data_IF_621651081696
#
_entry.id   IF_621651081696
#
_cell.length_a   1.000
_cell.length_b   1.000
_cell.length_c   1.000
_cell.angle_alpha   90.00
_cell.angle_beta   90.00
_cell.angle_gamma   90.00
#
_symmetry.space_group_name_H-M   'P 1'
#
loop_
_entity.id
_entity.type
_entity.pdbx_description
1 polymer ?
2 non-polymer ?
3 non-polymer ?
4 non-polymer ?
5 non-polymer ?
6 water ?
#
# COMPACT_ATOMS: atom_id res chain seq x y z
N UNK A 4 -0.16 -28.04 13.90
CA UNK A 4 -0.08 -26.59 14.27
C UNK A 4 -0.97 -25.77 13.34
N UNK A 5 -1.95 -25.00 13.90
CA UNK A 5 -2.98 -24.36 13.10
C UNK A 5 -2.40 -23.27 12.20
N UNK A 6 -3.07 -23.00 11.07
CA UNK A 6 -2.67 -21.88 10.20
C UNK A 6 -3.18 -20.57 10.82
N UNK A 7 -2.40 -19.49 10.74
CA UNK A 7 -2.83 -18.24 11.35
C UNK A 7 -4.02 -17.62 10.60
N UNK A 8 -4.83 -16.89 11.35
CA UNK A 8 -5.94 -16.03 10.84
C UNK A 8 -5.51 -14.57 10.81
N UNK A 9 -4.45 -14.24 11.54
CA UNK A 9 -3.90 -12.87 11.58
C UNK A 9 -2.40 -12.95 11.77
N UNK A 10 -1.71 -12.00 11.17
CA UNK A 10 -0.26 -11.84 11.36
C UNK A 10 0.00 -10.38 11.67
N UNK A 11 1.19 -10.14 12.20
CA UNK A 11 1.62 -8.73 12.35
C UNK A 11 2.78 -8.46 11.39
N UNK A 12 2.73 -7.26 10.86
CA UNK A 12 3.70 -6.80 9.82
C UNK A 12 4.32 -5.52 10.34
N UNK A 13 5.63 -5.47 10.30
CA UNK A 13 6.43 -4.24 10.54
C UNK A 13 6.80 -3.63 9.19
N UNK A 14 6.55 -2.35 9.07
CA UNK A 14 7.02 -1.54 7.94
C UNK A 14 7.98 -0.49 8.49
N UNK A 15 9.15 -0.40 7.89
CA UNK A 15 10.06 0.70 8.22
C UNK A 15 10.46 1.44 6.98
N UNK A 16 10.63 2.75 7.11
CA UNK A 16 11.18 3.59 6.02
C UNK A 16 12.25 4.49 6.63
N UNK A 17 13.41 4.51 5.98
CA UNK A 17 14.51 5.37 6.47
C UNK A 17 15.36 5.85 5.30
N UNK A 18 15.39 7.17 5.13
CA UNK A 18 16.35 7.81 4.23
C UNK A 18 17.64 7.98 5.04
N UNK A 19 18.67 7.22 4.71
CA UNK A 19 19.93 7.12 5.48
C UNK A 19 20.88 8.28 5.18
N UNK A 20 20.58 9.11 4.20
CA UNK A 20 21.41 10.29 3.91
C UNK A 20 22.82 9.89 3.52
N UNK A 21 22.98 8.73 2.86
CA UNK A 21 24.26 8.24 2.32
C UNK A 21 25.29 8.05 3.43
N UNK A 22 24.86 7.80 4.64
CA UNK A 22 25.77 7.55 5.77
C UNK A 22 25.51 6.16 6.34
N UNK A 23 26.56 5.48 6.83
CA UNK A 23 26.32 4.22 7.50
C UNK A 23 25.50 4.43 8.77
N UNK A 24 24.72 3.42 9.17
CA UNK A 24 23.91 3.51 10.36
C UNK A 24 24.78 3.45 11.62
N UNK A 25 24.22 3.86 12.76
CA UNK A 25 24.93 3.70 14.01
C UNK A 25 24.92 2.22 14.45
N UNK A 26 25.62 1.93 15.54
CA UNK A 26 25.84 0.53 15.98
C UNK A 26 24.52 -0.13 16.41
N UNK A 27 23.59 0.64 16.96
CA UNK A 27 22.32 0.08 17.46
C UNK A 27 21.13 0.79 16.80
N UNK A 28 20.29 0.00 16.17
CA UNK A 28 19.08 0.54 15.51
C UNK A 28 17.85 -0.23 16.00
N UNK A 29 17.95 -0.95 17.11
CA UNK A 29 16.81 -1.76 17.61
C UNK A 29 15.58 -0.92 17.94
N UNK A 30 15.71 0.36 18.31
CA UNK A 30 14.52 1.19 18.65
C UNK A 30 13.58 1.26 17.45
N UNK A 31 14.13 1.21 16.24
CA UNK A 31 13.32 1.24 15.02
C UNK A 31 12.38 0.03 14.99
N UNK A 32 12.93 -1.14 15.14
CA UNK A 32 12.16 -2.41 15.01
C UNK A 32 11.25 -2.62 16.21
N UNK A 33 11.53 -1.94 17.32
CA UNK A 33 10.67 -1.98 18.52
C UNK A 33 9.58 -0.90 18.51
N UNK A 34 9.51 -0.07 17.48
CA UNK A 34 8.48 1.01 17.44
C UNK A 34 8.58 1.89 18.70
N UNK A 35 9.77 2.34 19.01
CA UNK A 35 10.04 3.23 20.16
C UNK A 35 10.48 4.60 19.68
N UNK A 36 10.01 5.63 20.34
CA UNK A 36 10.39 7.00 19.99
C UNK A 36 9.21 7.91 20.20
N UNK A 37 8.85 8.62 19.17
CA UNK A 37 7.73 9.57 19.17
C UNK A 37 6.57 9.00 18.35
N UNK A 38 5.37 9.44 18.66
CA UNK A 38 4.20 9.07 17.88
C UNK A 38 3.40 8.00 18.61
N UNK A 39 2.76 7.15 17.82
CA UNK A 39 2.01 5.98 18.33
C UNK A 39 2.98 4.81 18.44
N UNK A 40 3.43 4.54 19.66
CA UNK A 40 4.52 3.61 19.89
C UNK A 40 4.00 2.29 20.44
N UNK A 41 4.85 1.29 20.37
CA UNK A 41 4.48 -0.09 20.79
C UNK A 41 4.73 -0.27 22.29
N UNK A 42 3.84 -1.02 22.94
CA UNK A 42 3.96 -1.24 24.38
C UNK A 42 5.22 -2.05 24.68
N UNK A 43 5.89 -1.66 25.75
CA UNK A 43 7.11 -2.37 26.21
C UNK A 43 6.89 -3.87 26.45
N UNK A 44 5.69 -4.24 26.85
CA UNK A 44 5.38 -5.66 27.13
C UNK A 44 5.46 -6.53 25.88
N UNK A 45 5.49 -5.93 24.70
CA UNK A 45 5.59 -6.68 23.41
C UNK A 45 7.03 -6.79 22.90
N UNK A 46 8.01 -6.22 23.57
CA UNK A 46 9.36 -6.08 22.98
C UNK A 46 9.95 -7.41 22.53
N UNK A 47 9.68 -8.50 23.24
CA UNK A 47 10.32 -9.78 22.83
C UNK A 47 9.48 -10.55 21.81
N UNK A 48 8.28 -10.07 21.51
CA UNK A 48 7.35 -10.76 20.58
C UNK A 48 7.75 -10.35 19.17
N UNK A 49 8.18 -11.31 18.33
CA UNK A 49 8.54 -10.95 16.98
C UNK A 49 7.31 -10.65 16.12
N UNK A 50 7.42 -9.68 15.24
CA UNK A 50 6.45 -9.55 14.12
C UNK A 50 6.62 -10.76 13.19
N UNK A 51 5.58 -11.09 12.46
CA UNK A 51 5.66 -12.20 11.52
C UNK A 51 6.54 -11.86 10.33
N UNK A 52 6.40 -10.64 9.84
CA UNK A 52 7.09 -10.15 8.63
C UNK A 52 7.62 -8.76 8.94
N UNK A 53 8.88 -8.51 8.56
CA UNK A 53 9.52 -7.19 8.66
C UNK A 53 9.85 -6.75 7.23
N UNK A 54 9.37 -5.55 6.86
CA UNK A 54 9.65 -4.99 5.51
C UNK A 54 10.34 -3.66 5.74
N UNK A 55 11.57 -3.59 5.24
CA UNK A 55 12.48 -2.46 5.52
C UNK A 55 12.79 -1.74 4.23
N UNK A 56 12.34 -0.51 4.11
CA UNK A 56 12.63 0.36 2.97
C UNK A 56 13.66 1.39 3.33
N UNK A 57 14.70 1.49 2.53
CA UNK A 57 15.68 2.57 2.68
C UNK A 57 15.78 3.39 1.41
N UNK A 58 16.21 4.63 1.60
CA UNK A 58 16.56 5.54 0.50
C UNK A 58 17.90 6.16 0.84
N UNK A 59 18.63 6.60 -0.18
CA UNK A 59 20.01 7.10 0.01
C UNK A 59 20.81 6.10 0.88
N UNK A 60 20.66 4.81 0.57
CA UNK A 60 21.31 3.70 1.32
C UNK A 60 22.69 3.47 0.74
N UNK A 61 23.75 3.69 1.53
CA UNK A 61 25.12 3.56 1.02
C UNK A 61 25.69 2.15 1.14
N UNK A 62 24.97 1.24 1.78
CA UNK A 62 25.48 -0.10 2.10
C UNK A 62 25.26 -1.07 0.94
N UNK A 63 26.08 -2.12 0.91
CA UNK A 63 25.78 -3.25 0.03
C UNK A 63 24.57 -4.01 0.61
N UNK A 64 23.92 -4.81 -0.23
CA UNK A 64 22.84 -5.67 0.24
C UNK A 64 23.35 -6.56 1.36
N UNK A 65 24.55 -7.14 1.18
CA UNK A 65 25.11 -8.03 2.19
C UNK A 65 25.30 -7.27 3.50
N UNK A 66 25.89 -6.09 3.43
CA UNK A 66 26.14 -5.30 4.66
C UNK A 66 24.84 -5.00 5.41
N UNK A 67 23.83 -4.58 4.68
CA UNK A 67 22.56 -4.18 5.32
C UNK A 67 21.82 -5.41 5.84
N UNK A 68 21.79 -6.51 5.10
CA UNK A 68 21.19 -7.78 5.59
C UNK A 68 21.84 -8.20 6.90
N UNK A 69 23.16 -8.14 6.99
CA UNK A 69 23.93 -8.46 8.23
C UNK A 69 23.34 -7.69 9.41
N UNK A 70 23.28 -6.39 9.22
CA UNK A 70 22.83 -5.46 10.30
C UNK A 70 21.39 -5.80 10.68
N UNK A 71 20.52 -5.98 9.70
CA UNK A 71 19.08 -6.19 9.99
C UNK A 71 18.89 -7.50 10.73
N UNK A 72 19.46 -8.57 10.20
CA UNK A 72 19.27 -9.90 10.83
C UNK A 72 19.84 -9.91 12.25
N UNK A 73 21.00 -9.32 12.46
CA UNK A 73 21.60 -9.28 13.81
C UNK A 73 20.71 -8.45 14.75
N UNK A 74 20.16 -7.34 14.28
CA UNK A 74 19.31 -6.49 15.14
C UNK A 74 18.07 -7.29 15.56
N UNK A 75 17.43 -7.97 14.62
CA UNK A 75 16.20 -8.72 14.98
C UNK A 75 16.56 -9.89 15.88
N UNK A 76 17.70 -10.53 15.65
CA UNK A 76 18.14 -11.66 16.51
C UNK A 76 18.34 -11.14 17.94
N UNK A 77 18.96 -9.98 18.09
CA UNK A 77 19.19 -9.40 19.42
C UNK A 77 17.87 -9.15 20.14
N UNK A 78 16.87 -8.63 19.42
CA UNK A 78 15.56 -8.28 20.02
C UNK A 78 14.79 -9.54 20.42
N UNK A 79 14.72 -10.49 19.49
CA UNK A 79 13.70 -11.57 19.53
C UNK A 79 14.29 -12.94 19.82
N UNK A 80 15.60 -13.10 19.67
CA UNK A 80 16.30 -14.40 19.74
C UNK A 80 15.87 -15.31 18.57
N UNK A 81 15.27 -14.74 17.52
CA UNK A 81 14.87 -15.51 16.31
C UNK A 81 15.79 -15.11 15.17
N UNK A 82 16.24 -16.10 14.39
CA UNK A 82 17.01 -15.89 13.17
C UNK A 82 16.02 -15.81 12.00
N UNK A 83 15.80 -14.62 11.48
CA UNK A 83 14.79 -14.43 10.41
C UNK A 83 15.33 -14.95 9.09
N UNK A 84 14.42 -15.37 8.23
CA UNK A 84 14.71 -15.80 6.85
C UNK A 84 14.50 -14.63 5.90
N UNK A 85 15.40 -14.53 4.93
CA UNK A 85 15.31 -13.51 3.88
C UNK A 85 14.29 -13.99 2.86
N UNK A 86 13.19 -13.24 2.73
CA UNK A 86 12.18 -13.51 1.69
C UNK A 86 12.63 -12.91 0.36
N UNK A 87 13.02 -11.65 0.37
CA UNK A 87 13.41 -10.95 -0.85
C UNK A 87 14.24 -9.74 -0.49
N UNK A 88 15.08 -9.34 -1.41
CA UNK A 88 15.77 -8.03 -1.34
C UNK A 88 15.87 -7.49 -2.77
N UNK A 89 15.62 -6.20 -2.93
CA UNK A 89 15.70 -5.59 -4.27
C UNK A 89 16.16 -4.16 -4.12
N UNK A 90 17.11 -3.76 -4.96
CA UNK A 90 17.71 -2.44 -4.89
C UNK A 90 17.69 -1.81 -6.28
N UNK A 91 17.26 -0.55 -6.35
CA UNK A 91 17.38 0.33 -7.54
C UNK A 91 18.24 1.50 -7.09
N UNK A 92 19.41 1.64 -7.64
CA UNK A 92 20.31 2.75 -7.24
C UNK A 92 20.54 2.67 -5.74
N UNK A 93 20.10 3.65 -4.98
CA UNK A 93 20.28 3.64 -3.51
C UNK A 93 18.92 3.50 -2.80
N UNK A 94 17.91 2.95 -3.49
CA UNK A 94 16.56 2.68 -2.94
C UNK A 94 16.43 1.17 -2.78
N UNK A 95 16.11 0.71 -1.60
CA UNK A 95 16.17 -0.72 -1.32
C UNK A 95 14.99 -1.17 -0.50
N UNK A 96 14.58 -2.40 -0.75
CA UNK A 96 13.56 -3.07 0.09
C UNK A 96 14.08 -4.44 0.50
N UNK A 97 13.93 -4.75 1.78
CA UNK A 97 14.26 -6.07 2.37
C UNK A 97 12.99 -6.62 3.02
N UNK A 98 12.68 -7.89 2.76
CA UNK A 98 11.57 -8.57 3.45
C UNK A 98 12.14 -9.75 4.20
N UNK A 99 11.93 -9.77 5.49
CA UNK A 99 12.34 -10.84 6.40
C UNK A 99 11.11 -11.47 7.03
N UNK A 100 11.16 -12.76 7.28
CA UNK A 100 10.02 -13.45 7.90
C UNK A 100 10.48 -14.50 8.90
N UNK A 101 9.63 -14.77 9.87
CA UNK A 101 9.90 -15.85 10.84
C UNK A 101 10.18 -17.13 10.09
N UNK A 102 11.12 -17.99 10.57
CA UNK A 102 11.41 -19.24 9.86
C UNK A 102 10.19 -20.17 9.73
N UNK A 103 9.25 -20.12 10.68
CA UNK A 103 8.01 -20.95 10.61
C UNK A 103 7.18 -20.59 9.37
N UNK A 104 7.39 -19.42 8.79
CA UNK A 104 6.56 -18.97 7.64
C UNK A 104 7.17 -19.34 6.31
N UNK A 105 8.34 -19.97 6.30
CA UNK A 105 9.03 -20.19 5.01
C UNK A 105 8.15 -20.97 4.04
N UNK A 106 7.38 -21.95 4.51
CA UNK A 106 6.57 -22.81 3.60
C UNK A 106 5.16 -22.23 3.41
N UNK A 107 4.86 -21.11 4.06
CA UNK A 107 3.58 -20.39 3.85
C UNK A 107 3.75 -19.31 2.78
N UNK A 108 4.98 -18.96 2.43
CA UNK A 108 5.27 -17.82 1.52
C UNK A 108 5.65 -18.39 0.16
N UNK A 109 5.03 -17.89 -0.90
CA UNK A 109 5.32 -18.35 -2.26
C UNK A 109 5.08 -17.21 -3.24
N UNK A 110 5.36 -17.47 -4.50
CA UNK A 110 5.04 -16.49 -5.57
C UNK A 110 5.72 -15.16 -5.28
N UNK A 111 7.00 -15.22 -4.93
CA UNK A 111 7.74 -13.99 -4.59
C UNK A 111 8.12 -13.28 -5.87
N UNK A 112 7.78 -12.00 -5.95
CA UNK A 112 8.06 -11.12 -7.12
C UNK A 112 8.76 -9.87 -6.62
N UNK A 113 9.66 -9.36 -7.43
CA UNK A 113 10.30 -8.07 -7.18
C UNK A 113 10.28 -7.25 -8.46
N UNK A 114 10.30 -5.93 -8.31
CA UNK A 114 10.36 -5.05 -9.50
C UNK A 114 10.80 -3.67 -9.05
N UNK A 115 11.10 -2.84 -10.00
CA UNK A 115 11.43 -1.42 -9.76
C UNK A 115 10.86 -0.57 -10.88
N UNK A 116 10.65 0.71 -10.57
CA UNK A 116 10.27 1.73 -11.55
C UNK A 116 11.22 2.90 -11.36
N UNK A 117 11.79 3.37 -12.47
CA UNK A 117 12.61 4.60 -12.51
C UNK A 117 11.71 5.76 -12.89
N UNK A 118 11.64 6.85 -12.12
CA UNK A 118 10.65 7.92 -12.47
C UNK A 118 11.07 9.02 -13.43
N UNK A 119 12.35 9.28 -13.54
CA UNK A 119 12.77 10.52 -14.23
C UNK A 119 12.52 10.48 -15.73
N UNK A 120 12.55 11.66 -16.38
CA UNK A 120 12.60 11.83 -17.86
C UNK A 120 13.82 12.72 -18.13
N UNK A 121 14.75 12.27 -18.98
CA UNK A 121 15.96 13.02 -19.41
C UNK A 121 16.83 13.32 -18.19
N UNK A 122 16.82 14.57 -17.71
CA UNK A 122 17.64 15.07 -16.57
C UNK A 122 17.17 14.42 -15.27
N UNK A 123 15.84 14.30 -15.08
CA UNK A 123 15.21 13.80 -13.82
C UNK A 123 15.44 12.28 -13.67
N UNK A 124 15.65 11.53 -14.76
CA UNK A 124 15.90 10.06 -14.65
C UNK A 124 17.32 9.85 -14.14
N UNK A 125 17.47 9.09 -13.06
CA UNK A 125 18.80 8.68 -12.61
C UNK A 125 18.95 8.52 -11.11
N UNK A 126 18.01 9.01 -10.27
CA UNK A 126 18.09 8.56 -8.87
C UNK A 126 16.74 8.30 -8.17
N UNK A 127 15.58 8.75 -8.65
CA UNK A 127 14.29 8.57 -7.93
C UNK A 127 13.50 7.42 -8.57
N UNK A 128 12.65 6.82 -7.77
CA UNK A 128 11.81 5.74 -8.26
C UNK A 128 11.35 4.90 -7.12
N UNK A 129 11.08 3.64 -7.40
CA UNK A 129 10.52 2.75 -6.39
C UNK A 129 11.02 1.34 -6.63
N UNK A 130 11.03 0.59 -5.53
CA UNK A 130 11.24 -0.86 -5.55
C UNK A 130 10.05 -1.51 -4.86
N UNK A 131 9.73 -2.74 -5.21
CA UNK A 131 8.63 -3.44 -4.55
C UNK A 131 8.84 -4.93 -4.52
N UNK A 132 8.09 -5.52 -3.62
CA UNK A 132 8.05 -6.99 -3.42
C UNK A 132 6.59 -7.39 -3.26
N UNK A 133 6.21 -8.51 -3.84
CA UNK A 133 4.94 -9.16 -3.49
C UNK A 133 5.15 -10.65 -3.25
N UNK A 134 4.21 -11.25 -2.54
CA UNK A 134 4.18 -12.70 -2.36
C UNK A 134 2.81 -13.10 -1.87
N UNK A 135 2.58 -14.40 -1.91
CA UNK A 135 1.42 -15.01 -1.24
C UNK A 135 1.84 -15.45 0.15
N UNK A 136 1.00 -15.21 1.14
CA UNK A 136 1.14 -15.77 2.50
C UNK A 136 -0.09 -16.66 2.67
N UNK A 137 0.06 -17.97 2.53
CA UNK A 137 -1.10 -18.87 2.44
C UNK A 137 -2.09 -18.31 1.40
N UNK A 138 -3.34 -18.03 1.77
CA UNK A 138 -4.37 -17.60 0.81
C UNK A 138 -4.40 -16.10 0.58
N UNK A 139 -3.46 -15.34 1.15
CA UNK A 139 -3.51 -13.87 1.16
C UNK A 139 -2.36 -13.31 0.33
N UNK A 140 -2.66 -12.38 -0.56
CA UNK A 140 -1.63 -11.71 -1.37
C UNK A 140 -1.20 -10.40 -0.69
N UNK A 141 0.11 -10.21 -0.62
CA UNK A 141 0.73 -9.06 0.06
C UNK A 141 1.63 -8.33 -0.93
N UNK A 142 1.50 -7.02 -0.95
CA UNK A 142 2.38 -6.16 -1.77
C UNK A 142 3.02 -5.08 -0.94
N UNK A 143 4.20 -4.69 -1.33
CA UNK A 143 5.01 -3.68 -0.59
C UNK A 143 5.78 -2.85 -1.58
N UNK A 144 5.64 -1.54 -1.43
CA UNK A 144 6.30 -0.56 -2.32
C UNK A 144 7.08 0.44 -1.47
N UNK A 145 8.38 0.54 -1.74
CA UNK A 145 9.24 1.60 -1.18
C UNK A 145 9.56 2.59 -2.28
N UNK A 146 9.11 3.82 -2.15
CA UNK A 146 9.40 4.83 -3.17
C UNK A 146 10.18 5.99 -2.58
N UNK A 147 11.09 6.53 -3.39
CA UNK A 147 11.83 7.78 -3.12
C UNK A 147 11.36 8.77 -4.20
N UNK A 148 10.45 9.67 -3.85
CA UNK A 148 9.87 10.60 -4.84
C UNK A 148 10.67 11.89 -4.93
N UNK A 149 10.41 12.67 -5.94
CA UNK A 149 11.08 13.93 -6.22
C UNK A 149 11.11 14.81 -4.98
N UNK A 150 12.26 15.45 -4.76
CA UNK A 150 12.54 16.36 -3.63
C UNK A 150 12.03 17.78 -3.95
N UNK A 151 11.87 18.57 -2.91
CA UNK A 151 11.69 20.01 -3.04
C UNK A 151 10.26 20.45 -2.79
N UNK A 152 10.07 21.48 -1.99
CA UNK A 152 8.72 21.94 -1.64
C UNK A 152 7.92 22.32 -2.87
N UNK A 153 8.56 22.78 -3.94
CA UNK A 153 7.93 23.32 -5.16
C UNK A 153 7.46 22.20 -6.10
N UNK A 154 7.75 20.94 -5.77
CA UNK A 154 7.55 19.83 -6.73
C UNK A 154 6.45 18.85 -6.32
N UNK A 155 5.36 19.30 -5.70
CA UNK A 155 4.31 18.34 -5.30
C UNK A 155 3.66 17.71 -6.53
N UNK A 156 3.49 18.44 -7.62
CA UNK A 156 2.86 17.84 -8.81
C UNK A 156 3.78 16.75 -9.37
N UNK A 157 5.08 16.99 -9.39
CA UNK A 157 6.01 15.96 -9.90
C UNK A 157 5.93 14.72 -9.00
N UNK A 158 5.83 14.88 -7.68
CA UNK A 158 5.64 13.73 -6.80
C UNK A 158 4.38 12.97 -7.18
N UNK A 159 3.30 13.69 -7.46
CA UNK A 159 2.05 13.01 -7.81
C UNK A 159 2.22 12.24 -9.13
N UNK A 160 2.99 12.80 -10.05
CA UNK A 160 3.29 12.15 -11.34
C UNK A 160 4.17 10.91 -11.11
N UNK A 161 5.14 11.03 -10.21
CA UNK A 161 5.99 9.88 -9.88
C UNK A 161 5.10 8.76 -9.33
N UNK A 162 4.20 9.08 -8.41
CA UNK A 162 3.26 8.10 -7.83
C UNK A 162 2.50 7.40 -8.97
N UNK A 163 1.98 8.17 -9.91
CA UNK A 163 1.15 7.51 -10.95
C UNK A 163 2.02 6.65 -11.86
N UNK A 164 3.27 7.03 -12.15
CA UNK A 164 4.14 6.13 -12.93
C UNK A 164 4.45 4.86 -12.18
N UNK A 165 4.70 4.95 -10.89
CA UNK A 165 5.01 3.74 -10.09
C UNK A 165 3.79 2.83 -10.09
N UNK A 166 2.62 3.37 -9.83
CA UNK A 166 1.34 2.65 -9.76
C UNK A 166 1.13 1.86 -11.08
N UNK A 167 1.38 2.56 -12.17
CA UNK A 167 1.09 1.98 -13.51
C UNK A 167 2.10 0.91 -13.89
N UNK A 168 3.37 1.12 -13.57
CA UNK A 168 4.45 0.35 -14.23
C UNK A 168 5.14 -0.63 -13.32
N UNK A 169 4.84 -0.62 -12.03
CA UNK A 169 5.45 -1.62 -11.17
C UNK A 169 4.70 -2.95 -11.38
N UNK A 170 5.46 -3.97 -11.78
CA UNK A 170 4.90 -5.26 -12.19
C UNK A 170 5.06 -6.25 -11.05
N UNK A 171 4.09 -6.26 -10.14
CA UNK A 171 4.09 -7.21 -9.01
C UNK A 171 2.79 -7.99 -9.05
N UNK A 172 2.74 -9.06 -8.29
CA UNK A 172 1.50 -9.83 -8.13
C UNK A 172 1.20 -10.69 -9.34
N UNK A 173 -0.03 -11.12 -9.46
CA UNK A 173 -0.45 -12.17 -10.42
C UNK A 173 -0.61 -11.52 -11.81
N UNK A 174 0.30 -11.86 -12.74
CA UNK A 174 0.26 -11.30 -14.11
C UNK A 174 -1.05 -11.66 -14.84
N UNK A 175 -1.81 -12.66 -14.39
CA UNK A 175 -3.11 -12.96 -15.04
C UNK A 175 -4.12 -11.87 -14.73
N UNK A 176 -3.86 -11.03 -13.72
CA UNK A 176 -4.77 -9.90 -13.39
C UNK A 176 -4.48 -8.73 -14.32
N UNK A 177 -4.56 -8.99 -15.62
CA UNK A 177 -3.93 -8.06 -16.59
C UNK A 177 -4.58 -6.68 -16.60
N UNK A 178 -5.91 -6.46 -16.37
CA UNK A 178 -6.47 -5.11 -16.34
C UNK A 178 -6.12 -4.30 -15.10
N UNK A 179 -5.50 -4.94 -14.12
CA UNK A 179 -5.38 -4.36 -12.76
C UNK A 179 -3.95 -3.94 -12.46
N UNK A 180 -3.81 -2.75 -11.91
CA UNK A 180 -2.50 -2.29 -11.43
C UNK A 180 -2.31 -2.72 -9.98
N UNK A 181 -1.15 -2.40 -9.40
CA UNK A 181 -0.84 -2.83 -8.02
C UNK A 181 -1.91 -2.38 -7.04
N UNK A 182 -2.65 -1.32 -7.29
CA UNK A 182 -3.66 -0.86 -6.30
C UNK A 182 -4.88 -1.78 -6.23
N UNK A 183 -4.96 -2.82 -7.07
CA UNK A 183 -6.03 -3.83 -6.99
C UNK A 183 -5.50 -5.27 -6.93
N UNK A 184 -4.20 -5.50 -7.00
CA UNK A 184 -3.69 -6.90 -7.07
C UNK A 184 -3.53 -7.59 -5.72
N UNK A 185 -3.62 -6.88 -4.60
CA UNK A 185 -3.24 -7.46 -3.30
C UNK A 185 -4.33 -7.34 -2.27
N UNK A 186 -4.46 -8.35 -1.43
CA UNK A 186 -5.35 -8.25 -0.26
C UNK A 186 -4.94 -7.04 0.58
N UNK A 187 -3.63 -6.91 0.78
CA UNK A 187 -3.06 -5.80 1.54
C UNK A 187 -1.87 -5.26 0.76
N UNK A 188 -1.89 -3.97 0.47
CA UNK A 188 -0.79 -3.23 -0.19
C UNK A 188 -0.29 -2.18 0.79
N UNK A 189 1.01 -2.19 1.05
CA UNK A 189 1.68 -1.17 1.88
C UNK A 189 2.59 -0.36 0.97
N UNK A 190 2.42 0.96 0.98
CA UNK A 190 3.23 1.89 0.16
C UNK A 190 3.84 2.91 1.11
N UNK A 191 5.16 2.91 1.13
CA UNK A 191 5.91 3.72 2.08
C UNK A 191 7.13 4.31 1.38
N UNK A 192 7.85 5.14 2.10
CA UNK A 192 9.10 5.66 1.58
C UNK A 192 9.34 7.09 2.00
N UNK A 193 10.37 7.63 1.37
CA UNK A 193 10.63 9.08 1.41
C UNK A 193 9.83 9.69 0.28
N UNK A 194 8.57 9.97 0.60
CA UNK A 194 7.63 10.49 -0.38
C UNK A 194 7.89 11.97 -0.62
N UNK A 195 8.56 12.68 0.29
CA UNK A 195 9.12 14.02 0.05
C UNK A 195 8.07 15.11 0.01
N UNK A 196 6.83 14.85 0.40
CA UNK A 196 5.84 15.93 0.55
C UNK A 196 6.20 16.78 1.76
N UNK A 197 5.97 18.07 1.64
CA UNK A 197 6.49 19.08 2.57
C UNK A 197 5.35 19.82 3.28
N UNK A 198 5.71 20.49 4.36
CA UNK A 198 4.80 21.44 5.05
C UNK A 198 4.90 22.76 4.31
N UNK A 199 3.82 23.10 3.64
CA UNK A 199 3.77 24.25 2.71
C UNK A 199 3.36 25.51 3.46
N UNK A 200 4.33 26.12 4.10
CA UNK A 200 4.18 27.39 4.83
C UNK A 200 5.27 28.32 4.31
N UNK A 201 5.12 29.64 4.50
CA UNK A 201 6.15 30.56 4.02
C UNK A 201 7.50 30.30 4.67
N UNK A 202 8.55 30.48 3.90
CA UNK A 202 9.90 30.17 4.43
C UNK A 202 10.23 31.08 5.63
N UNK A 203 9.69 32.29 5.68
CA UNK A 203 10.02 33.18 6.82
C UNK A 203 9.28 32.71 8.11
N UNK A 204 8.44 31.69 8.04
CA UNK A 204 7.81 31.08 9.22
C UNK A 204 8.66 29.93 9.77
N UNK A 205 9.89 29.73 9.27
CA UNK A 205 10.70 28.56 9.72
C UNK A 205 10.79 28.50 11.24
N UNK A 206 11.16 29.61 11.88
CA UNK A 206 11.40 29.56 13.35
C UNK A 206 10.06 29.33 14.07
N UNK A 207 8.96 29.86 13.55
CA UNK A 207 7.63 29.60 14.13
C UNK A 207 7.35 28.11 14.07
N UNK A 208 7.65 27.51 12.93
CA UNK A 208 7.38 26.06 12.74
C UNK A 208 8.17 25.27 13.78
N UNK A 209 9.46 25.59 13.94
CA UNK A 209 10.30 24.87 14.92
C UNK A 209 9.74 25.02 16.31
N UNK A 210 9.25 26.22 16.67
CA UNK A 210 8.62 26.47 17.99
C UNK A 210 7.42 25.54 18.18
N UNK A 211 6.57 25.44 17.15
CA UNK A 211 5.38 24.56 17.24
C UNK A 211 5.84 23.12 17.48
N UNK A 212 6.86 22.70 16.77
CA UNK A 212 7.37 21.31 16.93
C UNK A 212 7.85 21.08 18.37
N UNK A 213 8.58 22.04 18.91
CA UNK A 213 9.10 21.92 20.29
C UNK A 213 7.98 21.82 21.30
N UNK A 214 6.84 22.42 21.00
CA UNK A 214 5.62 22.36 21.84
C UNK A 214 4.78 21.13 21.53
N UNK A 215 5.22 20.27 20.60
CA UNK A 215 4.44 19.09 20.15
C UNK A 215 3.04 19.50 19.71
N UNK A 216 2.95 20.64 19.02
CA UNK A 216 1.68 21.19 18.50
C UNK A 216 1.72 21.09 16.99
N UNK A 217 1.27 19.97 16.47
CA UNK A 217 1.42 19.67 15.03
C UNK A 217 0.21 20.09 14.20
N UNK A 218 -0.91 20.48 14.77
CA UNK A 218 -2.14 20.62 13.98
C UNK A 218 -1.98 21.65 12.86
N UNK A 219 -1.39 22.81 13.16
CA UNK A 219 -1.28 23.92 12.17
C UNK A 219 -0.20 23.58 11.15
N UNK A 220 0.63 22.58 11.43
CA UNK A 220 1.59 22.13 10.43
C UNK A 220 0.92 21.08 9.54
N UNK A 221 0.27 20.10 10.16
CA UNK A 221 -0.37 19.03 9.37
C UNK A 221 -1.41 19.59 8.41
N UNK A 222 -2.06 20.69 8.78
CA UNK A 222 -3.08 21.29 7.89
C UNK A 222 -2.43 21.81 6.61
N UNK A 223 -1.09 21.97 6.59
CA UNK A 223 -0.36 22.42 5.39
C UNK A 223 0.50 21.30 4.81
N UNK A 224 0.39 20.08 5.32
CA UNK A 224 1.19 18.96 4.80
C UNK A 224 0.68 18.68 3.38
N UNK A 225 1.59 18.65 2.41
CA UNK A 225 1.16 18.50 1.01
C UNK A 225 0.55 17.13 0.76
N UNK A 226 1.03 16.07 1.42
CA UNK A 226 0.42 14.77 1.14
C UNK A 226 -1.02 14.73 1.65
N UNK A 227 -1.26 15.22 2.86
CA UNK A 227 -2.65 15.28 3.35
C UNK A 227 -3.51 16.14 2.43
N UNK A 228 -3.02 17.29 2.02
CA UNK A 228 -3.88 18.18 1.24
C UNK A 228 -4.08 17.61 -0.15
N UNK A 229 -3.06 17.06 -0.80
CA UNK A 229 -3.25 16.44 -2.13
C UNK A 229 -4.17 15.23 -2.03
N UNK A 230 -4.03 14.42 -0.99
CA UNK A 230 -4.96 13.29 -0.83
C UNK A 230 -6.39 13.78 -0.61
N UNK A 231 -6.60 14.85 0.15
CA UNK A 231 -7.97 15.36 0.41
C UNK A 231 -8.56 15.83 -0.92
N UNK A 232 -7.73 16.37 -1.83
CA UNK A 232 -8.23 16.86 -3.14
C UNK A 232 -8.21 15.75 -4.20
N UNK A 233 -7.95 14.51 -3.79
CA UNK A 233 -7.98 13.32 -4.69
C UNK A 233 -6.96 13.48 -5.83
N UNK A 234 -5.79 14.04 -5.52
CA UNK A 234 -4.71 14.20 -6.52
C UNK A 234 -3.71 13.04 -6.48
N UNK A 235 -3.69 12.28 -5.40
CA UNK A 235 -2.69 11.22 -5.20
C UNK A 235 -3.21 10.26 -4.13
N UNK A 236 -2.74 9.03 -4.17
CA UNK A 236 -3.04 8.03 -3.13
C UNK A 236 -4.54 7.89 -2.90
N UNK A 237 -5.31 7.89 -3.97
CA UNK A 237 -6.77 7.72 -3.84
C UNK A 237 -7.05 6.33 -3.25
N UNK A 238 -7.92 6.29 -2.23
CA UNK A 238 -8.38 5.05 -1.57
C UNK A 238 -7.33 4.39 -0.71
N UNK A 239 -6.26 5.10 -0.40
CA UNK A 239 -5.29 4.62 0.62
C UNK A 239 -5.64 5.22 1.97
N UNK A 240 -5.09 4.59 3.01
CA UNK A 240 -5.21 5.04 4.40
C UNK A 240 -3.84 5.41 4.95
N UNK A 241 -3.85 6.32 5.91
CA UNK A 241 -2.64 6.61 6.71
C UNK A 241 -3.10 6.83 8.14
N UNK A 242 -2.37 6.32 9.10
CA UNK A 242 -2.65 6.58 10.51
C UNK A 242 -2.37 8.07 10.80
N UNK A 243 -3.06 8.62 11.78
CA UNK A 243 -2.81 9.97 12.25
C UNK A 243 -1.36 10.13 12.63
N UNK A 244 -0.77 11.25 12.24
CA UNK A 244 0.63 11.59 12.57
C UNK A 244 0.65 12.32 13.91
N UNK A 245 1.44 11.78 14.84
CA UNK A 245 1.55 12.30 16.22
C UNK A 245 3.02 12.40 16.62
N UNK A 246 3.92 12.36 15.65
CA UNK A 246 5.38 12.47 15.83
C UNK A 246 5.85 13.72 15.11
N UNK A 247 6.98 14.26 15.53
CA UNK A 247 7.55 15.46 14.94
C UNK A 247 7.95 15.18 13.50
N UNK A 248 8.01 16.24 12.67
CA UNK A 248 8.59 16.11 11.33
C UNK A 248 9.93 15.37 11.35
N UNK A 249 10.12 14.49 10.38
CA UNK A 249 11.28 13.59 10.35
C UNK A 249 12.42 14.12 9.50
N UNK A 250 12.27 15.32 8.95
CA UNK A 250 13.24 15.95 8.03
C UNK A 250 13.12 17.45 8.26
N UNK A 251 14.17 18.25 8.09
CA UNK A 251 15.55 17.88 7.87
C UNK A 251 16.34 18.22 9.13
N UNK A 252 17.01 17.23 9.71
CA UNK A 252 17.77 17.40 10.95
C UNK A 252 19.24 17.66 10.64
N UNK A 253 19.90 18.38 11.54
CA UNK A 253 21.37 18.32 11.65
C UNK A 253 21.76 16.89 12.09
N UNK A 254 22.80 16.34 11.48
CA UNK A 254 23.23 14.98 11.87
C UNK A 254 23.86 14.97 13.25
N UNK A 255 23.75 13.84 13.94
CA UNK A 255 24.41 13.46 15.22
C UNK A 255 23.70 14.10 16.43
N UNK A 256 22.60 14.80 16.18
CA UNK A 256 21.66 15.26 17.22
C UNK A 256 20.25 15.13 16.68
N UNK A 257 19.20 15.27 17.50
CA UNK A 257 17.84 15.57 16.97
C UNK A 257 17.38 16.91 17.52
N UNK A 258 18.29 17.71 18.03
CA UNK A 258 17.92 18.95 18.76
C UNK A 258 17.69 20.07 17.74
N UNK A 259 18.10 19.87 16.47
CA UNK A 259 18.12 21.01 15.53
C UNK A 259 17.67 20.58 14.12
N UNK A 260 16.72 21.32 13.63
CA UNK A 260 16.31 21.29 12.22
C UNK A 260 17.21 22.20 11.40
N UNK A 261 17.71 21.67 10.29
CA UNK A 261 18.58 22.38 9.33
C UNK A 261 17.73 22.72 8.14
N UNK A 262 17.12 23.90 8.14
CA UNK A 262 16.14 24.29 7.12
C UNK A 262 16.71 25.29 6.13
N UNK A 263 17.77 26.00 6.44
CA UNK A 263 18.21 27.18 5.63
C UNK A 263 18.70 26.73 4.27
N UNK A 264 18.56 27.61 3.28
CA UNK A 264 19.08 27.30 1.94
C UNK A 264 20.62 27.31 1.95
N UNK A 265 21.21 26.35 1.23
CA UNK A 265 22.69 26.26 1.13
C UNK A 265 23.04 25.76 -0.29
N UNK A 266 24.29 25.94 -0.68
CA UNK A 266 24.66 25.40 -2.01
C UNK A 266 24.29 23.92 -2.09
N UNK A 267 24.52 23.15 -1.03
CA UNK A 267 24.31 21.69 -1.02
C UNK A 267 22.83 21.38 -1.25
N UNK A 268 21.91 22.30 -0.94
CA UNK A 268 20.47 22.07 -1.20
C UNK A 268 20.02 22.70 -2.52
N UNK A 269 20.94 23.18 -3.35
CA UNK A 269 20.53 23.89 -4.55
C UNK A 269 19.82 25.18 -4.19
N UNK A 270 20.23 25.81 -3.09
CA UNK A 270 19.61 27.09 -2.64
C UNK A 270 18.12 26.93 -2.41
N UNK A 271 17.70 25.76 -1.92
CA UNK A 271 16.31 25.50 -1.49
C UNK A 271 16.23 25.45 0.03
N UNK A 272 15.14 26.00 0.54
CA UNK A 272 14.81 25.76 1.96
C UNK A 272 14.25 24.36 2.11
N UNK A 273 14.51 23.79 3.28
CA UNK A 273 13.90 22.52 3.70
C UNK A 273 13.17 22.75 5.03
N UNK A 274 12.02 23.43 4.95
CA UNK A 274 11.24 23.60 6.17
C UNK A 274 10.92 22.23 6.74
N UNK A 275 10.86 22.08 8.07
CA UNK A 275 10.55 20.78 8.69
C UNK A 275 9.30 20.14 8.09
N UNK A 276 9.43 18.87 7.72
CA UNK A 276 8.39 18.17 6.94
C UNK A 276 8.32 16.70 7.33
N UNK A 277 7.14 16.16 7.07
CA UNK A 277 6.90 14.72 7.21
C UNK A 277 7.18 14.05 5.86
N UNK A 278 8.45 13.95 5.51
CA UNK A 278 8.82 13.35 4.22
C UNK A 278 8.58 11.84 4.20
N UNK A 279 8.63 11.19 5.35
CA UNK A 279 8.84 9.74 5.47
C UNK A 279 7.55 9.10 6.00
N UNK A 280 6.89 8.29 5.19
CA UNK A 280 5.46 7.97 5.40
C UNK A 280 5.19 6.49 5.15
N UNK A 281 4.10 6.02 5.74
CA UNK A 281 3.57 4.68 5.48
C UNK A 281 2.06 4.81 5.24
N UNK A 282 1.62 4.31 4.12
CA UNK A 282 0.21 4.24 3.74
C UNK A 282 -0.15 2.81 3.37
N UNK A 283 -1.43 2.48 3.39
CA UNK A 283 -1.87 1.15 2.99
C UNK A 283 -3.24 1.20 2.30
N UNK A 284 -3.50 0.12 1.60
CA UNK A 284 -4.79 -0.10 0.95
C UNK A 284 -5.06 -1.59 1.02
N UNK A 285 -6.15 -1.96 1.67
CA UNK A 285 -6.56 -3.38 1.76
C UNK A 285 -7.91 -3.57 1.07
N UNK A 286 -8.19 -4.77 0.61
CA UNK A 286 -9.52 -5.04 0.03
C UNK A 286 -10.59 -4.77 1.06
N UNK A 287 -11.82 -4.48 0.58
CA UNK A 287 -12.93 -4.15 1.47
C UNK A 287 -13.19 -5.29 2.45
N UNK A 288 -13.46 -4.89 3.71
CA UNK A 288 -13.90 -5.80 4.79
C UNK A 288 -12.85 -6.89 5.07
N UNK A 289 -11.59 -6.56 4.87
CA UNK A 289 -10.47 -7.37 5.42
C UNK A 289 -9.94 -6.67 6.66
N UNK A 290 -9.65 -7.43 7.69
CA UNK A 290 -9.07 -6.88 8.92
C UNK A 290 -7.69 -6.28 8.66
N UNK A 291 -7.52 -5.03 9.00
CA UNK A 291 -6.20 -4.38 8.99
C UNK A 291 -6.26 -3.26 10.01
N UNK A 292 -5.39 -3.31 11.00
CA UNK A 292 -5.36 -2.31 12.08
C UNK A 292 -3.93 -1.86 12.29
N UNK A 293 -3.73 -0.54 12.23
CA UNK A 293 -2.41 0.05 12.52
C UNK A 293 -2.17 0.05 14.04
N UNK A 294 -1.12 -0.63 14.49
CA UNK A 294 -0.77 -0.77 15.91
C UNK A 294 0.28 0.25 16.35
N UNK A 295 1.03 0.82 15.42
CA UNK A 295 2.07 1.83 15.76
C UNK A 295 2.35 2.62 14.49
N UNK A 296 2.72 3.88 14.70
CA UNK A 296 3.13 4.78 13.61
C UNK A 296 3.90 5.90 14.27
N UNK A 297 5.21 5.95 14.04
CA UNK A 297 6.04 6.91 14.74
C UNK A 297 7.42 6.99 14.18
N UNK A 298 8.26 7.71 14.87
CA UNK A 298 9.67 7.92 14.45
C UNK A 298 10.60 7.66 15.62
N UNK A 299 11.79 7.18 15.33
CA UNK A 299 12.80 6.98 16.39
C UNK A 299 13.37 8.34 16.76
N UNK A 300 13.94 8.39 17.95
CA UNK A 300 14.56 9.58 18.56
C UNK A 300 16.08 9.42 18.70
N UNK A 301 16.60 8.20 18.59
CA UNK A 301 17.98 7.87 19.00
C UNK A 301 18.84 7.38 17.83
N UNK A 302 18.37 7.53 16.60
CA UNK A 302 19.16 7.13 15.41
C UNK A 302 19.42 8.40 14.63
N UNK A 303 20.65 8.89 14.63
CA UNK A 303 20.93 10.30 14.28
C UNK A 303 21.98 10.44 13.17
N UNK A 304 22.32 9.37 12.47
CA UNK A 304 23.35 9.39 11.42
C UNK A 304 22.89 10.09 10.15
N UNK A 305 21.58 10.17 9.95
CA UNK A 305 20.98 10.79 8.76
C UNK A 305 20.34 12.14 9.08
N UNK A 306 20.05 12.91 8.04
CA UNK A 306 19.22 14.12 8.16
C UNK A 306 17.73 13.78 8.19
N UNK A 307 17.36 12.51 8.02
CA UNK A 307 16.00 12.03 8.32
C UNK A 307 16.07 11.11 9.53
N UNK A 308 14.96 11.06 10.26
CA UNK A 308 14.72 10.01 11.26
C UNK A 308 13.99 8.84 10.63
N UNK A 309 14.33 7.60 11.05
CA UNK A 309 13.54 6.44 10.66
C UNK A 309 12.07 6.58 11.10
N UNK A 310 11.19 5.97 10.31
CA UNK A 310 9.76 5.87 10.61
C UNK A 310 9.38 4.40 10.67
N UNK A 311 8.57 4.05 11.64
CA UNK A 311 8.02 2.70 11.77
C UNK A 311 6.50 2.75 11.72
N UNK A 312 5.92 1.67 11.24
CA UNK A 312 4.49 1.39 11.38
C UNK A 312 4.32 -0.10 11.53
N UNK A 313 3.38 -0.52 12.36
CA UNK A 313 3.04 -1.95 12.47
C UNK A 313 1.54 -2.13 12.26
N UNK A 314 1.20 -3.31 11.79
CA UNK A 314 -0.17 -3.69 11.45
C UNK A 314 -0.48 -5.08 11.92
N UNK A 315 -1.72 -5.25 12.36
CA UNK A 315 -2.37 -6.58 12.45
C UNK A 315 -3.16 -6.75 11.14
N UNK A 316 -2.89 -7.81 10.41
CA UNK A 316 -3.48 -8.03 9.08
C UNK A 316 -4.14 -9.40 9.04
N UNK A 317 -5.41 -9.41 8.62
CA UNK A 317 -6.10 -10.68 8.40
C UNK A 317 -5.51 -11.49 7.26
N UNK A 318 -5.37 -12.79 7.47
CA UNK A 318 -4.90 -13.73 6.43
C UNK A 318 -5.84 -14.92 6.42
N UNK A 319 -5.80 -15.64 5.31
CA UNK A 319 -6.63 -16.84 5.12
C UNK A 319 -5.75 -18.02 4.79
N UNK A 320 -6.35 -19.20 4.86
CA UNK A 320 -5.68 -20.49 4.61
C UNK A 320 -5.56 -20.76 3.12
N UNK A 321 -4.83 -21.82 2.79
CA UNK A 321 -4.77 -22.45 1.44
C UNK A 321 -5.79 -23.57 1.38
N UNK A 322 -7.02 -23.22 1.08
CA UNK A 322 -8.21 -24.07 1.15
C UNK A 322 -8.13 -25.15 0.07
N UNK A 323 -8.39 -26.39 0.49
CA UNK A 323 -8.59 -27.59 -0.36
C UNK A 323 -9.95 -28.17 0.02
N UNK A 324 -10.82 -28.38 -0.96
CA UNK A 324 -12.06 -29.18 -0.80
C UNK A 324 -11.95 -30.47 -1.63
N UNK A 325 -12.94 -31.35 -1.50
CA UNK A 325 -13.04 -32.58 -2.31
C UNK A 325 -13.20 -32.21 -3.79
N UNK A 326 -13.80 -31.05 -4.05
CA UNK A 326 -14.04 -30.48 -5.41
C UNK A 326 -12.85 -29.60 -5.77
N UNK A 327 -12.98 -28.27 -5.69
CA UNK A 327 -11.87 -27.38 -6.08
C UNK A 327 -10.81 -27.33 -5.00
N UNK A 328 -9.56 -26.91 -5.31
CA UNK A 328 -9.14 -26.58 -6.70
C UNK A 328 -9.11 -27.76 -7.69
N UNK A 329 -9.26 -27.46 -8.98
CA UNK A 329 -9.22 -28.44 -10.08
C UNK A 329 -10.57 -28.71 -10.66
N UNK A 330 -11.63 -28.23 -10.02
CA UNK A 330 -13.01 -28.26 -10.55
C UNK A 330 -13.83 -27.18 -9.86
N UNK A 331 -15.07 -26.99 -10.31
CA UNK A 331 -16.06 -26.07 -9.67
C UNK A 331 -16.78 -26.85 -8.58
N UNK A 332 -17.39 -26.12 -7.63
CA UNK A 332 -18.26 -26.69 -6.58
C UNK A 332 -19.70 -26.27 -6.90
N UNK A 333 -20.52 -27.21 -7.38
CA UNK A 333 -21.90 -26.98 -7.88
C UNK A 333 -22.76 -26.30 -6.81
N UNK A 334 -22.40 -26.44 -5.52
CA UNK A 334 -23.20 -25.90 -4.39
C UNK A 334 -22.95 -24.39 -4.21
N UNK A 335 -21.99 -23.80 -4.93
CA UNK A 335 -21.68 -22.36 -4.84
C UNK A 335 -22.11 -21.60 -6.09
N UNK A 336 -22.64 -20.39 -5.94
CA UNK A 336 -22.86 -19.50 -7.11
C UNK A 336 -22.85 -18.04 -6.65
N UNK A 337 -22.46 -17.18 -7.57
CA UNK A 337 -22.48 -15.71 -7.36
C UNK A 337 -23.29 -15.09 -8.48
N UNK A 338 -24.32 -14.32 -8.11
CA UNK A 338 -25.30 -13.71 -9.05
C UNK A 338 -25.55 -12.23 -8.73
N UNK A 339 -25.89 -11.46 -9.78
CA UNK A 339 -25.88 -9.98 -9.82
C UNK A 339 -27.21 -9.48 -10.38
N UNK A 340 -27.82 -8.51 -9.71
CA UNK A 340 -29.13 -7.95 -10.09
C UNK A 340 -29.05 -6.42 -10.13
N UNK A 341 -29.80 -5.78 -11.03
CA UNK A 341 -29.96 -4.29 -11.03
C UNK A 341 -28.59 -3.60 -11.05
N UNK A 342 -27.65 -4.11 -11.83
CA UNK A 342 -26.27 -3.59 -11.85
C UNK A 342 -26.07 -2.60 -13.00
N UNK A 343 -25.15 -1.68 -12.79
CA UNK A 343 -24.79 -0.70 -13.83
C UNK A 343 -23.54 0.05 -13.38
N UNK A 344 -22.77 0.38 -14.40
CA UNK A 344 -21.55 1.20 -14.25
C UNK A 344 -21.89 2.61 -14.66
N UNK A 345 -21.40 3.56 -13.91
CA UNK A 345 -21.50 5.00 -14.23
C UNK A 345 -20.09 5.42 -14.58
N UNK A 346 -19.86 5.95 -15.80
CA UNK A 346 -18.48 6.26 -16.22
C UNK A 346 -18.35 7.73 -16.48
N UNK A 347 -17.16 8.26 -16.23
CA UNK A 347 -16.85 9.68 -16.52
C UNK A 347 -16.43 9.92 -17.97
N UNK A 348 -16.16 8.87 -18.72
CA UNK A 348 -15.66 8.99 -20.12
C UNK A 348 -16.63 9.83 -20.95
N UNK A 349 -16.04 10.66 -21.81
CA UNK A 349 -16.78 11.43 -22.85
C UNK A 349 -16.90 10.56 -24.10
N UNK A 350 -16.40 9.32 -24.08
CA UNK A 350 -16.41 8.43 -25.27
C UNK A 350 -17.74 7.68 -25.38
N UNK A 351 -18.07 7.25 -26.59
CA UNK A 351 -19.28 6.43 -26.90
C UNK A 351 -18.84 5.20 -27.71
N UNK A 352 -18.39 4.15 -26.99
CA UNK A 352 -18.10 2.76 -27.43
C UNK A 352 -19.00 1.84 -26.58
N UNK A 353 -19.16 0.59 -26.97
CA UNK A 353 -19.80 -0.41 -26.08
C UNK A 353 -18.78 -0.89 -25.04
N UNK A 354 -19.32 -1.38 -23.94
CA UNK A 354 -18.53 -1.88 -22.81
C UNK A 354 -18.99 -3.26 -22.37
N UNK A 355 -18.04 -4.07 -21.89
CA UNK A 355 -18.35 -5.34 -21.20
C UNK A 355 -17.57 -5.36 -19.90
N UNK A 356 -17.86 -6.35 -19.08
CA UNK A 356 -17.15 -6.54 -17.79
C UNK A 356 -16.29 -7.77 -17.84
N UNK A 357 -15.24 -7.74 -17.05
CA UNK A 357 -14.49 -8.96 -16.69
C UNK A 357 -14.51 -9.08 -15.17
N UNK A 358 -14.77 -10.30 -14.70
CA UNK A 358 -14.72 -10.65 -13.28
C UNK A 358 -13.50 -11.51 -13.09
N UNK A 359 -12.61 -11.10 -12.19
CA UNK A 359 -11.39 -11.86 -11.83
C UNK A 359 -11.38 -12.19 -10.34
N UNK A 360 -11.10 -13.43 -10.01
CA UNK A 360 -10.99 -13.83 -8.60
C UNK A 360 -10.30 -15.15 -8.53
N UNK A 361 -9.49 -15.31 -7.50
CA UNK A 361 -8.90 -16.62 -7.11
C UNK A 361 -9.97 -17.68 -6.79
N UNK A 362 -11.21 -17.29 -6.52
CA UNK A 362 -12.28 -18.30 -6.28
C UNK A 362 -12.86 -18.84 -7.61
N UNK A 363 -12.43 -18.33 -8.75
CA UNK A 363 -12.87 -18.80 -10.10
C UNK A 363 -11.73 -19.57 -10.77
N UNK A 364 -12.07 -20.51 -11.63
CA UNK A 364 -11.00 -21.26 -12.35
C UNK A 364 -10.27 -20.32 -13.31
N UNK A 365 -10.99 -19.37 -13.88
CA UNK A 365 -10.41 -18.33 -14.73
C UNK A 365 -11.40 -17.17 -14.84
N UNK A 366 -10.90 -16.05 -15.32
CA UNK A 366 -11.75 -14.83 -15.35
C UNK A 366 -12.92 -15.06 -16.29
N UNK A 367 -13.96 -14.27 -16.05
CA UNK A 367 -15.25 -14.37 -16.79
C UNK A 367 -15.54 -13.04 -17.45
N UNK A 368 -15.88 -13.11 -18.74
CA UNK A 368 -16.28 -11.95 -19.56
C UNK A 368 -17.81 -11.90 -19.68
N UNK A 369 -18.40 -10.75 -19.45
CA UNK A 369 -19.86 -10.55 -19.61
C UNK A 369 -20.20 -10.18 -21.06
N UNK A 370 -21.49 -10.23 -21.38
CA UNK A 370 -22.01 -9.60 -22.60
C UNK A 370 -21.85 -8.09 -22.45
N UNK A 371 -21.96 -7.40 -23.57
CA UNK A 371 -21.96 -5.92 -23.57
C UNK A 371 -23.18 -5.39 -22.81
N UNK A 372 -22.97 -4.30 -22.10
CA UNK A 372 -24.04 -3.53 -21.45
C UNK A 372 -24.75 -2.65 -22.45
N UNK A 373 -25.84 -2.03 -22.01
CA UNK A 373 -26.57 -1.06 -22.85
C UNK A 373 -26.30 0.33 -22.30
N UNK A 374 -25.74 1.18 -23.14
CA UNK A 374 -25.40 2.56 -22.78
C UNK A 374 -26.66 3.41 -22.69
N UNK A 375 -26.78 4.20 -21.63
CA UNK A 375 -27.82 5.25 -21.45
C UNK A 375 -27.10 6.54 -21.04
N UNK A 376 -27.70 7.71 -21.26
CA UNK A 376 -27.19 9.01 -20.71
C UNK A 376 -27.84 9.24 -19.34
N UNK A 377 -27.03 9.53 -18.33
CA UNK A 377 -27.49 9.93 -16.98
C UNK A 377 -28.06 11.34 -16.99
N UNK A 378 -28.76 11.72 -15.93
CA UNK A 378 -29.51 12.99 -15.78
C UNK A 378 -28.58 14.21 -15.79
N UNK A 379 -27.30 14.01 -15.41
CA UNK A 379 -26.30 15.09 -15.26
C UNK A 379 -25.17 14.91 -16.28
N UNK A 380 -25.44 14.23 -17.40
CA UNK A 380 -24.55 14.12 -18.57
C UNK A 380 -23.80 12.78 -18.67
N UNK A 381 -23.79 11.97 -17.60
CA UNK A 381 -22.89 10.80 -17.42
C UNK A 381 -23.19 9.68 -18.43
N UNK A 382 -22.22 8.82 -18.66
CA UNK A 382 -22.51 7.53 -19.35
C UNK A 382 -22.88 6.50 -18.30
N UNK A 383 -24.05 5.90 -18.47
CA UNK A 383 -24.52 4.79 -17.63
C UNK A 383 -24.54 3.54 -18.50
N UNK A 384 -23.82 2.51 -18.07
CA UNK A 384 -23.80 1.23 -18.80
C UNK A 384 -24.63 0.26 -17.96
N UNK A 385 -25.79 -0.08 -18.49
CA UNK A 385 -26.74 -0.98 -17.78
C UNK A 385 -26.45 -2.42 -18.16
N UNK A 386 -26.28 -3.25 -17.15
CA UNK A 386 -26.15 -4.71 -17.31
C UNK A 386 -27.45 -5.36 -16.90
N UNK A 387 -28.36 -4.62 -16.24
CA UNK A 387 -29.61 -5.13 -15.63
C UNK A 387 -29.39 -6.47 -14.99
N UNK A 388 -30.04 -7.50 -15.53
CA UNK A 388 -30.05 -8.87 -14.96
C UNK A 388 -29.21 -9.74 -15.88
N UNK A 389 -28.43 -9.13 -16.79
CA UNK A 389 -27.74 -9.86 -17.88
C UNK A 389 -26.38 -10.45 -17.45
N UNK A 390 -25.84 -10.12 -16.26
CA UNK A 390 -24.45 -10.56 -15.89
C UNK A 390 -24.43 -12.08 -15.68
N UNK A 391 -23.30 -12.76 -16.00
CA UNK A 391 -23.20 -14.21 -15.86
C UNK A 391 -23.29 -14.65 -14.40
N UNK A 392 -23.75 -15.87 -14.18
CA UNK A 392 -23.68 -16.57 -12.86
C UNK A 392 -22.25 -17.08 -12.69
N UNK A 393 -21.53 -16.65 -11.65
CA UNK A 393 -20.12 -17.07 -11.45
C UNK A 393 -20.11 -18.37 -10.65
N UNK A 394 -19.20 -19.27 -11.03
CA UNK A 394 -19.12 -20.66 -10.50
C UNK A 394 -17.85 -20.79 -9.67
N UNK A 395 -17.90 -20.59 -8.34
CA UNK A 395 -16.68 -20.69 -7.54
C UNK A 395 -16.18 -22.15 -7.44
N UNK A 396 -14.88 -22.28 -7.22
CA UNK A 396 -14.19 -23.60 -7.14
C UNK A 396 -14.50 -24.32 -5.82
N UNK A 397 -14.86 -23.56 -4.82
CA UNK A 397 -15.17 -24.05 -3.44
C UNK A 397 -16.42 -23.32 -2.97
N UNK A 398 -17.38 -24.06 -2.43
CA UNK A 398 -18.70 -23.55 -1.96
C UNK A 398 -18.72 -23.31 -0.45
N UNK A 399 -17.75 -23.84 0.30
CA UNK A 399 -17.74 -23.76 1.78
C UNK A 399 -17.80 -22.27 2.12
N UNK A 400 -18.77 -21.82 2.95
CA UNK A 400 -18.85 -20.40 3.26
C UNK A 400 -17.64 -19.87 4.04
N UNK A 401 -16.95 -20.74 4.79
CA UNK A 401 -15.75 -20.28 5.51
C UNK A 401 -14.64 -19.91 4.53
N UNK A 402 -14.71 -20.41 3.31
CA UNK A 402 -13.79 -19.96 2.23
C UNK A 402 -14.43 -18.78 1.50
N UNK A 403 -15.65 -18.97 0.99
CA UNK A 403 -16.18 -18.09 -0.06
C UNK A 403 -16.47 -16.70 0.51
N UNK A 404 -16.91 -16.57 1.75
CA UNK A 404 -17.26 -15.26 2.32
C UNK A 404 -15.99 -14.41 2.53
N UNK A 405 -14.82 -15.05 2.53
CA UNK A 405 -13.55 -14.31 2.65
C UNK A 405 -12.96 -13.87 1.31
N UNK A 406 -13.64 -14.13 0.20
CA UNK A 406 -13.07 -13.85 -1.13
C UNK A 406 -13.54 -12.48 -1.63
N UNK A 407 -12.96 -12.07 -2.75
CA UNK A 407 -13.24 -10.78 -3.41
C UNK A 407 -13.34 -10.99 -4.91
N UNK A 408 -14.16 -10.18 -5.56
CA UNK A 408 -14.26 -10.19 -7.03
C UNK A 408 -13.74 -8.86 -7.55
N UNK A 409 -12.69 -8.92 -8.35
CA UNK A 409 -12.21 -7.74 -9.07
C UNK A 409 -13.02 -7.57 -10.33
N UNK A 410 -13.41 -6.33 -10.63
CA UNK A 410 -14.20 -6.00 -11.84
C UNK A 410 -13.44 -5.01 -12.68
N UNK A 411 -13.35 -5.29 -13.97
CA UNK A 411 -12.86 -4.30 -14.95
C UNK A 411 -13.98 -4.06 -15.97
N UNK A 412 -14.21 -2.81 -16.29
CA UNK A 412 -15.11 -2.46 -17.41
C UNK A 412 -14.24 -2.08 -18.61
N UNK A 413 -14.42 -2.84 -19.69
CA UNK A 413 -13.55 -2.77 -20.89
C UNK A 413 -14.33 -2.33 -22.11
N UNK A 414 -13.67 -1.51 -22.91
CA UNK A 414 -14.18 -1.12 -24.23
C UNK A 414 -14.24 -2.33 -25.18
N UNK A 415 -15.38 -2.55 -25.83
CA UNK A 415 -15.48 -3.59 -26.87
C UNK A 415 -14.56 -3.26 -28.06
N UNK A 416 -14.35 -1.98 -28.33
CA UNK A 416 -13.57 -1.51 -29.51
C UNK A 416 -12.08 -1.78 -29.29
N UNK A 417 -11.57 -1.53 -28.09
CA UNK A 417 -10.09 -1.51 -27.83
C UNK A 417 -9.67 -2.63 -26.87
N UNK A 418 -10.62 -3.24 -26.16
CA UNK A 418 -10.37 -4.23 -25.07
C UNK A 418 -9.53 -3.60 -23.94
N UNK A 419 -9.45 -2.29 -23.90
CA UNK A 419 -8.77 -1.56 -22.80
C UNK A 419 -9.74 -1.35 -21.64
N UNK A 420 -9.23 -1.43 -20.41
CA UNK A 420 -10.01 -1.13 -19.21
C UNK A 420 -10.23 0.37 -19.08
N UNK A 421 -11.46 0.76 -18.78
CA UNK A 421 -11.82 2.15 -18.44
C UNK A 421 -11.99 2.31 -16.94
N UNK A 422 -12.01 1.22 -16.19
CA UNK A 422 -12.19 1.31 -14.73
C UNK A 422 -12.08 -0.05 -14.08
N UNK A 423 -11.48 -0.05 -12.90
CA UNK A 423 -11.24 -1.26 -12.09
C UNK A 423 -11.75 -1.02 -10.68
N UNK A 424 -12.34 -2.04 -10.11
CA UNK A 424 -12.82 -2.00 -8.72
C UNK A 424 -12.86 -3.36 -8.11
N UNK A 425 -13.35 -3.45 -6.87
CA UNK A 425 -13.30 -4.69 -6.08
C UNK A 425 -14.54 -4.79 -5.21
N UNK A 426 -15.16 -5.97 -5.20
CA UNK A 426 -16.37 -6.31 -4.40
C UNK A 426 -16.01 -7.40 -3.39
N UNK A 427 -16.28 -7.16 -2.11
CA UNK A 427 -16.13 -8.20 -1.08
C UNK A 427 -17.33 -9.15 -1.10
N UNK A 428 -17.05 -10.43 -0.85
CA UNK A 428 -18.09 -11.45 -0.64
C UNK A 428 -18.38 -11.66 0.85
N UNK A 429 -17.86 -10.77 1.71
CA UNK A 429 -18.10 -10.80 3.17
C UNK A 429 -19.49 -10.18 3.39
N UNK A 430 -20.53 -10.91 3.04
CA UNK A 430 -21.90 -10.38 3.00
C UNK A 430 -22.59 -10.57 4.35
N UNK A 431 -23.63 -9.80 4.56
CA UNK A 431 -24.46 -9.89 5.78
C UNK A 431 -25.35 -11.13 5.73
N UNK A 432 -25.58 -11.69 4.56
CA UNK A 432 -26.54 -12.80 4.37
C UNK A 432 -26.14 -13.54 3.10
N UNK A 433 -26.47 -14.83 3.03
CA UNK A 433 -26.42 -15.60 1.78
C UNK A 433 -27.84 -15.82 1.27
N UNK A 434 -27.95 -16.14 -0.02
CA UNK A 434 -29.24 -16.47 -0.68
C UNK A 434 -30.21 -15.29 -0.53
N UNK A 435 -29.68 -14.06 -0.45
CA UNK A 435 -30.39 -12.78 -0.15
C UNK A 435 -29.84 -11.73 -1.11
N UNK A 436 -30.70 -10.98 -1.78
CA UNK A 436 -30.21 -9.85 -2.62
C UNK A 436 -29.73 -8.72 -1.73
N UNK A 437 -28.48 -8.30 -1.95
CA UNK A 437 -27.88 -7.26 -1.10
C UNK A 437 -27.20 -6.25 -2.00
N UNK A 438 -27.19 -4.98 -1.60
CA UNK A 438 -26.51 -3.96 -2.39
C UNK A 438 -24.99 -4.21 -2.42
N UNK A 439 -24.39 -3.95 -3.57
CA UNK A 439 -22.91 -3.90 -3.75
C UNK A 439 -22.55 -2.57 -4.41
N UNK A 440 -21.30 -2.22 -4.20
CA UNK A 440 -20.76 -0.92 -4.68
C UNK A 440 -19.25 -1.01 -4.71
N UNK A 441 -18.63 -0.47 -5.76
CA UNK A 441 -17.21 -0.11 -5.73
C UNK A 441 -17.03 1.16 -6.57
N UNK A 442 -16.12 2.04 -6.16
CA UNK A 442 -15.62 3.03 -7.10
C UNK A 442 -14.80 2.30 -8.17
N UNK A 443 -14.70 2.94 -9.34
CA UNK A 443 -13.86 2.45 -10.42
C UNK A 443 -12.72 3.45 -10.63
N UNK A 444 -11.51 2.93 -10.78
CA UNK A 444 -10.34 3.77 -11.07
C UNK A 444 -9.64 3.24 -12.31
N UNK A 445 -8.86 4.11 -12.94
CA UNK A 445 -7.94 3.66 -14.01
C UNK A 445 -6.67 4.50 -13.84
N UNK A 446 -5.52 3.84 -13.86
CA UNK A 446 -4.24 4.50 -13.50
C UNK A 446 -4.36 5.15 -12.12
N UNK A 447 -5.20 4.61 -11.26
CA UNK A 447 -5.33 5.11 -9.88
C UNK A 447 -6.22 6.34 -9.76
N UNK A 448 -6.81 6.87 -10.86
CA UNK A 448 -7.68 8.05 -10.87
C UNK A 448 -9.12 7.57 -10.95
N UNK A 449 -10.04 8.29 -10.33
CA UNK A 449 -11.48 7.92 -10.35
C UNK A 449 -12.04 8.08 -11.74
N UNK A 450 -12.65 7.03 -12.26
CA UNK A 450 -13.25 7.05 -13.60
C UNK A 450 -14.73 6.67 -13.58
N UNK A 451 -15.28 6.32 -12.43
CA UNK A 451 -16.70 5.95 -12.41
C UNK A 451 -17.02 5.14 -11.18
N UNK A 452 -18.13 4.44 -11.26
CA UNK A 452 -18.66 3.63 -10.15
C UNK A 452 -19.35 2.41 -10.74
N UNK A 453 -19.44 1.37 -9.93
CA UNK A 453 -20.22 0.17 -10.28
C UNK A 453 -21.09 -0.15 -9.08
N UNK A 454 -22.37 -0.36 -9.33
CA UNK A 454 -23.28 -0.69 -8.22
C UNK A 454 -24.37 -1.61 -8.74
N UNK A 455 -25.00 -2.28 -7.79
CA UNK A 455 -26.07 -3.22 -8.12
C UNK A 455 -26.36 -4.05 -6.91
N UNK A 456 -26.78 -5.27 -7.16
CA UNK A 456 -27.10 -6.21 -6.08
C UNK A 456 -26.36 -7.51 -6.36
N UNK A 457 -26.07 -8.24 -5.30
CA UNK A 457 -25.43 -9.57 -5.35
C UNK A 457 -26.34 -10.54 -4.62
N UNK A 458 -26.27 -11.78 -5.03
CA UNK A 458 -26.93 -12.92 -4.34
C UNK A 458 -25.91 -14.06 -4.34
N UNK A 459 -25.41 -14.41 -3.17
CA UNK A 459 -24.37 -15.45 -2.99
C UNK A 459 -24.97 -16.73 -2.40
N UNK A 460 -24.72 -17.84 -3.08
CA UNK A 460 -25.08 -19.20 -2.61
C UNK A 460 -23.80 -19.87 -2.10
N UNK A 461 -23.78 -20.35 -0.86
CA UNK A 461 -22.69 -21.18 -0.30
C UNK A 461 -23.29 -22.55 0.03
N UNK A 462 -22.48 -23.52 0.40
CA UNK A 462 -22.97 -24.86 0.81
C UNK A 462 -23.81 -24.80 2.09
N UNK A 463 -23.88 -23.65 2.77
CA UNK A 463 -24.86 -23.47 3.87
C UNK A 463 -26.02 -22.59 3.38
X LIG B 1 18.57 13.68 1.25
X LIG C 1 15.36 14.04 0.48
X LIG C 1 14.20 14.54 1.44
X LIG C 1 16.52 13.69 1.40
X LIG C 1 15.72 15.12 -0.51
X LIG C 1 14.75 12.82 -0.21
X LIG D 1 -7.64 -13.14 1.02
X LIG D 1 -7.00 -13.64 2.26
X LIG D 1 -9.01 -12.17 1.60
X LIG D 1 -8.56 -14.43 0.35
X LIG E 1 -8.33 -12.00 -5.61
X LIG E 1 -9.26 -13.16 -5.73
X LIG E 1 -7.35 -11.98 -7.06
X LIG E 1 -9.33 -10.60 -6.04
X LIG F 1 -12.12 0.04 -4.53
X LIG F 1 -11.00 -0.83 -4.99
X LIG F 1 -11.43 1.20 -3.39
X LIG F 1 -13.05 -0.96 -3.42
X LIG G 1 -2.98 10.83 -9.47
X LIG G 1 -1.63 11.05 -9.06
X LIG G 1 -3.57 9.56 -8.91
X LIG G 1 -4.56 9.83 -7.91
X LIG G 1 -4.63 8.89 -6.82
X LIG G 1 -4.72 7.44 -7.30
X LIG G 1 -5.94 3.21 -5.16
X LIG G 1 -4.99 4.26 -5.33
X LIG G 1 -5.17 5.20 -6.50
X LIG G 1 -4.42 6.42 -6.34
#
# INVERSE_FOLDING_TARGET
SMEQPEPDMITIFIGTWNMGNAPPPKKITSWFLSKGQGKTRDDSADYIPHDIYVIGTQEDPLSEKEWLEILKHSLQEITSVTFKTVAIHTLWNIRIVVLAKPEHENRISHICTDNVKTGIANTLGNKGAVGVSFMFNGTSLGFVNSHLTSGSEKKLRRNQNYMNILRFLALGDKKLSPFNITHRFTHLFWFGDLNYRVDLPTWEAETIIQKIKQQQYADLLSHDQLLTERREQKVFLHFEEEEITFAPTYRFERLTRDKYAYTKQKATGMKYNLPSWCDRVLWKSYPLVHVVCQSYGSTSDIMTSDHSPVFATFEAGVTSQFVSKNGPGTVDSQGQIEFLRCYATLKTKSQTKFYLEFHSSCLESFVKSQEGENEEGSEGELVVKFGETLPKLKPIISDPEYLLDQHILISIKSSDSDESYGEGCIALRLEATETQLPIYTPLTHHGELTGHFQGEIKLQTSQ
MG MG
PO4 P O1 O2 O3 O4
DMS S O C1 C2
DMS S O C1 C2
DMS S O C1 C2
PGE C1 O1 C2 O2 C3 C4 O4 C6 C5 O3
#
